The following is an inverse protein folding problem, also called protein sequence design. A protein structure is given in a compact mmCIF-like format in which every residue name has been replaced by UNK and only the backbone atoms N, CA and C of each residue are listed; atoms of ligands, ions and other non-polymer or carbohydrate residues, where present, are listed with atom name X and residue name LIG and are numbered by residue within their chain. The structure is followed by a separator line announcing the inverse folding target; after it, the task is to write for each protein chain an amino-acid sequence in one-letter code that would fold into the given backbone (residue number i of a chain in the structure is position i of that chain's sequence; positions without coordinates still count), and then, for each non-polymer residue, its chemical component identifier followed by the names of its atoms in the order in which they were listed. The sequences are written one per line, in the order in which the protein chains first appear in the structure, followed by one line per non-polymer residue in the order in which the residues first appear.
data_IF_669302380376
#
_entry.id   IF_669302380376
#
_cell.length_a   1.000
_cell.length_b   1.000
_cell.length_c   1.000
_cell.angle_alpha   90.00
_cell.angle_beta   90.00
_cell.angle_gamma   90.00
#
_symmetry.space_group_name_H-M   'P 1'
#
loop_
_entity.id
_entity.type
_entity.pdbx_description
1 polymer ?
#
# COMPACT_ATOMS: atom_id res chain seq x y z
N UNK A 1 -3.79 -35.71 23.56
CA UNK A 1 -4.13 -35.71 22.61
C UNK A 1 -4.12 -34.57 21.91
N UNK A 2 -3.27 -33.58 21.01
CA UNK A 2 -3.56 -32.37 20.22
C UNK A 2 -2.49 -32.69 18.87
N UNK A 3 -3.92 -33.13 18.20
CA UNK A 3 -3.48 -33.35 16.80
C UNK A 3 -3.69 -32.06 16.05
N UNK A 4 -2.71 -31.55 15.75
CA UNK A 4 -2.71 -29.85 15.37
C UNK A 4 -2.34 -29.80 13.87
N UNK A 5 -3.35 -29.84 13.40
CA UNK A 5 -3.48 -30.09 11.94
C UNK A 5 -4.29 -28.43 11.29
N UNK A 6 -2.58 -27.30 11.38
CA UNK A 6 -2.97 -26.36 10.57
C UNK A 6 -2.49 -27.03 9.07
N UNK A 7 -3.84 -26.79 8.39
CA UNK A 7 -3.98 -27.24 7.03
C UNK A 7 -3.93 -25.32 6.69
N UNK A 8 -2.70 -25.17 5.82
CA UNK A 8 -2.53 -23.77 5.48
C UNK A 8 -3.09 -23.86 4.47
N UNK A 9 -4.00 -23.21 3.23
CA UNK A 9 -4.71 -23.45 1.88
C UNK A 9 -3.11 -22.65 0.92
N UNK A 10 -2.94 -23.67 -0.40
CA UNK A 10 -2.09 -23.01 -1.26
C UNK A 10 -2.79 -21.99 -2.18
N UNK A 11 -2.61 -20.54 -1.56
CA UNK A 11 -3.50 -19.58 -2.38
C UNK A 11 -2.27 -19.49 -4.05
N UNK A 12 -3.43 -19.79 -4.78
CA UNK A 12 -3.05 -20.10 -6.90
C UNK A 12 -2.97 -18.57 -6.78
N UNK A 13 -2.20 -17.59 -7.28
CA UNK A 13 -1.71 -16.84 -7.98
C UNK A 13 -2.71 -15.50 -8.21
N UNK A 14 -2.93 -14.43 -7.82
CA UNK A 14 -3.78 -13.54 -7.78
C UNK A 14 -3.89 -12.44 -6.94
N UNK A 15 -2.34 -11.68 -6.56
CA UNK A 15 -3.11 -10.76 -5.52
C UNK A 15 -3.50 -10.97 -3.92
N UNK A 16 -2.84 -12.07 -3.29
CA UNK A 16 -3.37 -12.42 -2.26
C UNK A 16 -3.32 -11.28 -0.84
N UNK A 17 -4.40 -10.44 -0.25
CA UNK A 17 -4.34 -9.82 0.67
C UNK A 17 -3.47 -10.53 2.24
N UNK A 18 -2.63 -10.13 2.58
CA UNK A 18 -2.35 -10.77 3.30
C UNK A 18 -2.61 -9.70 5.12
N UNK A 19 -2.71 -10.23 6.32
CA UNK A 19 -3.39 -9.76 7.17
C UNK A 19 -2.59 -8.60 7.70
N UNK A 20 -2.46 -7.63 8.01
CA UNK A 20 -1.68 -6.81 9.05
C UNK A 20 -2.62 -6.44 9.77
N UNK A 21 -1.56 -6.10 11.18
CA UNK A 21 -2.20 -5.44 12.41
C UNK A 21 -2.12 -3.83 12.40
N UNK A 22 -3.45 -3.06 12.68
CA UNK A 22 -3.96 -1.72 12.39
C UNK A 22 -4.31 -1.13 13.37
N UNK A 23 -4.22 -0.06 14.06
CA UNK A 23 -4.81 0.60 15.49
C UNK A 23 -6.08 0.26 15.65
N UNK A 24 -6.59 -0.39 16.35
CA UNK A 24 -8.52 -0.03 17.19
C UNK A 24 -8.71 1.50 16.80
N UNK A 25 -9.89 1.80 16.35
CA UNK A 25 -10.50 3.36 16.85
C UNK A 25 -10.09 4.00 15.09
N UNK A 26 -9.14 3.29 14.17
CA UNK A 26 -8.81 3.71 12.82
C UNK A 26 -9.89 3.68 11.77
N UNK A 27 -10.29 4.45 10.98
CA UNK A 27 -10.79 4.15 9.61
C UNK A 27 -9.93 4.22 8.69
N UNK A 28 -9.76 3.60 7.95
CA UNK A 28 -9.37 3.19 6.48
C UNK A 28 -10.43 2.09 5.71
N UNK A 29 -10.58 3.24 4.45
CA UNK A 29 -11.13 2.80 3.30
C UNK A 29 -10.63 1.85 2.18
N UNK A 30 -10.63 0.85 1.86
CA UNK A 30 -10.47 -0.14 0.70
C UNK A 30 -10.07 0.79 -0.85
N UNK A 31 -8.85 0.50 -0.99
CA UNK A 31 -8.13 1.42 -2.19
C UNK A 31 -6.80 2.58 -1.18
N UNK A 32 -7.02 2.19 0.12
CA UNK A 32 -6.41 3.47 0.35
C UNK A 32 -4.75 3.06 0.66
N UNK A 33 -4.00 4.15 0.42
CA UNK A 33 -2.09 3.81 0.40
C UNK A 33 -1.88 3.65 1.97
N UNK A 34 -1.16 2.42 1.80
CA UNK A 34 -0.92 2.74 3.75
C UNK A 34 0.94 2.69 3.97
N UNK A 35 0.65 3.06 5.12
CA UNK A 35 2.48 3.09 5.73
C UNK A 35 2.34 1.62 6.43
N UNK A 36 3.63 1.43 6.36
CA UNK A 36 4.44 0.23 7.20
C UNK A 36 5.02 1.06 8.50
N UNK A 37 4.82 0.96 9.88
CA UNK A 37 5.86 0.76 11.03
C UNK A 37 5.86 -0.32 11.85
N UNK A 38 7.27 -0.11 12.26
CA UNK A 38 7.73 -1.37 13.28
C UNK A 38 6.96 -2.71 13.14
N UNK A 39 6.11 -4.13 14.05
CA UNK A 39 6.12 -5.03 13.29
C UNK A 39 4.96 -5.50 12.87
N UNK A 40 5.05 -5.28 11.28
CA UNK A 40 3.61 -5.42 10.19
C UNK A 40 2.30 -4.68 10.88
N UNK A 41 2.62 -3.38 11.19
CA UNK A 41 1.90 -2.30 11.96
C UNK A 41 1.36 -1.53 11.04
N UNK A 42 0.19 -1.07 10.35
CA UNK A 42 -0.35 -0.48 9.50
C UNK A 42 -1.20 0.52 9.81
N UNK A 43 -1.17 1.89 8.68
CA UNK A 43 -1.94 2.98 9.01
C UNK A 43 -1.89 3.62 7.78
N UNK A 44 -3.41 4.36 7.67
CA UNK A 44 -3.50 5.35 6.64
C UNK A 44 -2.10 6.04 6.27
N UNK A 45 -1.49 6.37 5.28
CA UNK A 45 -0.58 7.09 4.43
C UNK A 45 -1.07 8.39 4.70
N UNK A 46 -0.20 9.56 5.31
CA UNK A 46 -0.35 11.02 5.25
C UNK A 46 0.55 12.05 4.75
N UNK A 47 2.17 11.74 4.63
CA UNK A 47 3.34 12.28 4.84
C UNK A 47 3.77 11.37 3.47
N UNK A 48 4.89 12.41 2.77
CA UNK A 48 5.72 11.94 1.89
C UNK A 48 6.73 10.79 3.06
N UNK A 49 7.85 10.37 1.89
CA UNK A 49 8.70 9.35 2.78
C UNK A 49 8.65 8.35 3.53
N UNK A 50 7.64 8.18 3.45
CA UNK A 50 7.09 7.11 4.54
C UNK A 50 7.02 5.57 3.90
N UNK A 51 7.25 4.44 4.40
CA UNK A 51 7.40 3.12 4.16
C UNK A 51 6.25 2.73 3.43
N UNK A 52 6.55 2.76 2.16
CA UNK A 52 4.82 1.73 1.56
C UNK A 52 4.87 0.50 2.47
N UNK A 53 3.08 0.40 2.45
CA UNK A 53 2.81 -0.85 3.53
C UNK A 53 1.67 -1.65 2.43
N UNK A 54 1.22 -1.05 1.14
CA UNK A 54 0.64 -2.01 0.46
C UNK A 54 -0.57 -0.98 0.13
N UNK A 55 -1.45 -1.90 -0.18
CA UNK A 55 -3.30 -1.17 -0.76
C UNK A 55 -4.18 -1.79 0.72
N UNK A 56 -4.95 -1.00 1.10
CA UNK A 56 -5.78 -1.57 1.64
C UNK A 56 -7.27 -2.53 0.87
N UNK A 57 -7.11 -3.63 0.81
CA UNK A 57 -7.71 -4.76 0.36
C UNK A 57 -9.44 -4.90 0.61
N UNK A 58 -9.56 -4.15 1.95
CA UNK A 58 -11.04 -4.11 2.35
C UNK A 58 -10.81 -2.84 3.55
N UNK A 59 -12.55 -2.78 3.65
CA UNK A 59 -12.89 -1.29 4.61
C UNK A 59 -12.66 -1.77 6.26
N UNK A 60 -12.14 -0.94 6.90
CA UNK A 60 -11.98 -0.99 8.11
C UNK A 60 -12.79 0.40 8.80
N UNK A 61 -13.87 -0.08 9.15
CA UNK A 61 -14.44 1.06 10.38
C UNK A 61 -13.71 1.62 11.96
N UNK A 62 -13.54 2.75 11.87
CA UNK A 62 -12.85 3.28 12.93
C UNK A 62 -13.68 2.38 14.24
N UNK A 63 -14.91 2.33 14.24
CA UNK A 63 -15.85 2.00 15.62
C UNK A 63 -16.08 0.59 15.82
N UNK A 64 -14.88 -0.63 14.49
CA UNK A 64 -14.20 -1.65 14.78
C UNK A 64 -13.65 -2.12 15.41
N UNK A 65 -13.56 -2.71 16.83
CA UNK A 65 -12.80 -3.30 17.49
C UNK A 65 -11.87 -3.84 16.96
N UNK A 66 -11.94 -4.53 15.69
CA UNK A 66 -10.87 -5.64 14.91
C UNK A 66 -9.76 -4.80 14.74
N UNK A 67 -8.72 -5.65 15.00
CA UNK A 67 -7.03 -4.93 14.74
C UNK A 67 -6.21 -5.59 13.67
N UNK A 68 -7.16 -6.22 12.83
CA UNK A 68 -6.70 -6.48 11.69
C UNK A 68 -7.45 -5.88 10.57
N UNK A 69 -6.52 -6.01 9.09
CA UNK A 69 -6.86 -5.59 7.91
C UNK A 69 -6.28 -5.95 6.60
N UNK A 70 -6.76 -6.90 5.54
CA UNK A 70 -6.26 -7.22 4.48
C UNK A 70 -5.64 -6.21 4.04
N UNK A 71 -4.46 -6.27 3.45
CA UNK A 71 -3.72 -5.57 2.78
C UNK A 71 -3.42 -6.05 1.51
N UNK A 72 -2.90 -5.80 0.19
CA UNK A 72 -2.41 -6.44 -0.78
C UNK A 72 -0.95 -5.73 -0.91
N UNK A 73 -0.11 -7.02 -0.40
CA UNK A 73 1.50 -6.47 -0.29
C UNK A 73 2.10 -5.95 -1.90
N UNK A 74 3.19 -4.80 -1.51
CA UNK A 74 4.17 -4.37 -2.75
C UNK A 74 4.29 -5.91 -3.21
N UNK A 75 4.49 -5.91 -4.57
CA UNK A 75 5.20 -7.03 -4.72
C UNK A 75 5.33 -6.58 -7.07
N UNK A 76 6.20 -7.12 -7.52
CA UNK A 76 6.61 -7.15 -8.91
C UNK A 76 5.20 -7.46 -9.57
N UNK A 77 4.21 -8.07 -9.50
CA UNK A 77 3.13 -7.99 -10.62
C UNK A 77 2.01 -7.11 -10.08
N UNK A 78 1.67 -6.75 -8.92
CA UNK A 78 0.79 -6.00 -8.75
C UNK A 78 0.50 -4.62 -9.19
N UNK A 79 -0.74 -4.12 -10.33
CA UNK A 79 -0.89 -2.94 -10.88
C UNK A 79 -2.07 -2.39 -9.90
N UNK A 80 -1.72 -1.49 -9.76
CA UNK A 80 -2.41 -0.39 -9.51
C UNK A 80 -2.71 1.27 -9.45
N UNK A 81 -4.07 1.51 -9.59
CA UNK A 81 -4.29 2.83 -10.33
C UNK A 81 -4.25 3.97 -8.74
N UNK A 82 -3.50 4.76 -9.13
CA UNK A 82 -2.79 5.71 -8.12
C UNK A 82 -3.38 6.91 -8.36
N UNK A 83 -3.45 7.51 -7.73
CA UNK A 83 -3.29 9.65 -8.01
C UNK A 83 -2.39 9.71 -7.53
N UNK A 84 -2.58 10.73 -8.76
CA UNK A 84 -0.63 11.85 -8.61
C UNK A 84 -0.88 12.77 -8.29
N UNK A 85 -0.01 12.82 -7.00
CA UNK A 85 0.61 13.74 -6.17
C UNK A 85 0.43 15.31 -7.01
N UNK A 86 1.02 16.90 -6.05
CA UNK A 86 0.92 18.02 -6.87
C UNK A 86 1.80 18.38 -8.39
N UNK A 87 3.06 17.55 -8.10
CA UNK A 87 3.98 17.41 -8.95
C UNK A 87 3.66 16.51 -10.72
N UNK A 88 2.94 16.25 -10.60
CA UNK A 88 2.39 14.72 -11.29
C UNK A 88 3.76 13.72 -11.03
N UNK A 89 3.46 12.91 -12.58
CA UNK A 89 4.67 12.24 -12.48
C UNK A 89 4.68 11.50 -13.99
N UNK A 90 5.88 10.97 -14.43
CA UNK A 90 6.52 10.93 -15.05
C UNK A 90 6.59 9.30 -15.52
N UNK A 91 5.83 8.82 -16.66
CA UNK A 91 5.82 7.48 -17.32
C UNK A 91 7.66 6.60 -16.91
N UNK A 92 7.30 6.20 -16.27
CA UNK A 92 8.77 4.91 -16.09
C UNK A 92 9.93 5.33 -14.95
N UNK A 93 9.21 6.67 -14.46
CA UNK A 93 9.99 6.70 -12.98
C UNK A 93 9.25 5.76 -11.54
N UNK A 94 10.25 5.81 -10.69
CA UNK A 94 9.71 5.21 -9.77
C UNK A 94 8.91 6.12 -8.86
N UNK A 95 7.56 5.52 -8.06
CA UNK A 95 6.90 6.64 -7.27
C UNK A 95 7.09 6.27 -5.81
N UNK A 96 6.81 6.90 -5.13
CA UNK A 96 6.56 6.93 -3.74
C UNK A 96 5.60 7.52 -3.16
N UNK A 97 5.16 7.27 -1.75
CA UNK A 97 4.27 8.18 -1.53
C UNK A 97 3.98 9.75 -0.79
N UNK A 98 3.54 10.31 -1.22
CA UNK A 98 3.54 11.93 -1.35
C UNK A 98 2.63 12.62 -0.25
N UNK A 99 1.79 11.35 0.64
CA UNK A 99 0.36 12.54 1.41
C UNK A 99 -1.02 11.58 1.17
N UNK A 100 -2.05 11.64 1.53
CA UNK A 100 -2.91 10.64 2.01
C UNK A 100 -3.50 10.19 0.37
N UNK A 101 -3.56 9.17 0.14
CA UNK A 101 -3.64 8.10 -1.30
C UNK A 101 -3.13 9.26 -2.20
N UNK A 102 -1.89 9.59 -1.97
CA UNK A 102 -0.81 10.40 -3.43
C UNK A 102 0.28 10.32 -3.50
N UNK A 103 0.51 9.54 -4.89
CA UNK A 103 2.14 9.27 -5.05
C UNK A 103 2.57 10.27 -5.73
N UNK A 104 4.03 10.47 -5.44
CA UNK A 104 5.17 11.18 -6.67
C UNK A 104 6.03 10.76 -7.24
N UNK A 105 7.31 11.23 -8.08
CA UNK A 105 8.77 10.65 -8.41
C UNK A 105 8.94 10.63 -6.83
N UNK A 106 10.16 9.29 -6.58
CA UNK A 106 10.98 8.84 -5.44
C UNK A 106 12.20 9.81 -5.53
N UNK A 107 12.13 10.14 -4.59
CA UNK A 107 14.05 10.57 -4.46
C UNK A 107 14.68 9.76 -4.16
N UNK A 108 16.57 10.39 -4.51
CA UNK A 108 17.25 9.44 -4.38
C UNK A 108 16.93 9.31 -2.79
N UNK A 109 16.90 9.78 -1.69
CA UNK A 109 16.89 9.23 -0.69
C UNK A 109 15.68 8.41 0.00
N UNK A 110 14.61 8.39 -0.96
CA UNK A 110 13.55 7.00 -0.91
C UNK A 110 13.72 5.84 -1.80
N UNK A 111 14.70 6.45 -2.07
CA UNK A 111 15.51 4.83 -3.25
C UNK A 111 15.93 3.79 -2.60
N UNK A 112 16.98 4.83 -1.60
CA UNK A 112 18.03 4.38 -0.85
C UNK A 112 17.50 3.31 0.54
N UNK A 113 15.92 4.02 0.82
CA UNK A 113 15.56 3.56 2.08
C UNK A 113 14.68 2.75 1.86
N UNK A 114 14.29 2.58 0.81
CA UNK A 114 13.05 1.22 -0.37
C UNK A 114 11.96 2.09 0.21
N UNK A 115 11.40 3.29 -0.03
CA UNK A 115 9.97 3.53 0.06
C UNK A 115 9.40 3.74 -1.00
N UNK A 116 9.99 3.20 -1.47
CA UNK A 116 9.73 3.22 -3.17
C UNK A 116 8.15 1.85 -3.37
N UNK A 117 7.24 2.52 -4.05
CA UNK A 117 5.72 1.87 -4.01
C UNK A 117 5.92 0.96 -5.67
N UNK A 118 6.65 1.73 -6.56
CA UNK A 118 7.05 0.94 -7.60
C UNK A 118 7.64 1.78 -9.37
N UNK A 119 6.84 1.38 -10.03
CA UNK A 119 6.71 2.12 -11.24
C UNK A 119 6.04 2.55 -12.18
N UNK A 120 5.39 4.03 -12.65
CA UNK A 120 4.57 4.31 -13.80
C UNK A 120 4.85 4.21 -14.90
N UNK A 121 3.33 3.08 -15.15
CA UNK A 121 3.40 2.60 -16.67
C UNK A 121 2.28 3.96 -17.82
N UNK A 122 2.34 5.03 -17.37
CA UNK A 122 1.99 6.34 -17.71
C UNK A 122 2.22 7.46 -17.60
N UNK A 123 2.21 8.52 -18.04
CA UNK A 123 2.78 9.89 -17.20
C UNK A 123 1.02 10.74 -17.02
N UNK A 124 0.93 11.54 -15.83
CA UNK A 124 -0.32 11.98 -15.55
C UNK A 124 0.14 13.51 -14.66
N UNK A 125 -0.17 14.12 -14.80
CA UNK A 125 -0.19 15.41 -14.14
C UNK A 125 -1.07 15.24 -12.91
N UNK A 126 -1.21 16.33 -11.81
CA UNK A 126 -1.35 16.62 -10.73
C UNK A 126 -2.68 16.59 -10.69
N UNK A 127 -3.29 15.19 -9.81
CA UNK A 127 -4.43 14.97 -9.48
C UNK A 127 -5.18 13.88 -10.27
N UNK A 128 -4.72 13.30 -11.30
CA UNK A 128 -4.57 12.21 -12.66
C UNK A 128 -4.51 10.58 -11.70
N UNK A 129 -4.87 9.79 -11.98
CA UNK A 129 -4.94 8.90 -11.77
C UNK A 129 -4.11 8.00 -12.81
N UNK A 130 -3.09 6.83 -12.66
CA UNK A 130 -1.77 6.44 -13.41
C UNK A 130 -2.03 4.93 -12.58
N UNK A 131 -1.75 4.12 -13.75
CA UNK A 131 -1.64 2.79 -13.20
C UNK A 131 0.07 2.34 -12.99
N UNK A 132 0.42 1.92 -11.64
CA UNK A 132 1.75 1.72 -11.06
C UNK A 132 1.41 0.54 -10.85
N UNK A 133 2.82 -0.05 -11.51
CA UNK A 133 3.45 -1.71 -11.23
C UNK A 133 3.97 -1.90 -9.71
N UNK A 134 3.37 -2.09 -9.01
CA UNK A 134 4.48 -2.12 -7.44
C UNK A 134 5.47 -3.66 -7.18
#
# INVERSE_FOLDING_TARGET
MADNFAVILELNEHADAKQYTVAAGTSISKGDLLRISGDNTVSASTANSEVYGGVAAADKDGTDSSTKLGVHVPGALNKFDMTCGGAGVTRGSLVSLSGANLIKDATEAEVITGDVIGRVEETGDAAEVVAVLS
#
